data_IF_013024177066
#
_entry.id   IF_013024177066
#
_cell.length_a   1.000
_cell.length_b   1.000
_cell.length_c   1.000
_cell.angle_alpha   90.00
_cell.angle_beta   90.00
_cell.angle_gamma   90.00
#
_symmetry.space_group_name_H-M   'P 1'
#
loop_
_entity.id
_entity.type
_entity.pdbx_description
1 polymer ?
#
# COMPACT_ATOMS: atom_id res chain seq x y z
N UNK A 1 -4.44 4.85 -38.27
CA UNK A 1 -4.30 5.53 -36.90
C UNK A 1 -4.10 4.43 -36.09
N UNK A 2 -2.96 4.32 -35.74
CA UNK A 2 -2.60 3.20 -34.29
C UNK A 2 -3.52 3.63 -33.24
N UNK A 3 -4.47 3.44 -32.13
CA UNK A 3 -4.95 3.25 -31.54
C UNK A 3 -3.44 3.39 -30.26
N UNK A 4 -3.31 4.32 -29.68
CA UNK A 4 -1.88 4.18 -28.65
C UNK A 4 -2.54 3.39 -27.20
N UNK A 5 -2.26 1.95 -27.41
CA UNK A 5 -3.13 1.10 -26.04
C UNK A 5 -2.18 1.86 -24.70
N UNK A 6 -3.26 2.29 -23.86
CA UNK A 6 -2.83 2.83 -22.41
C UNK A 6 -3.13 1.68 -21.36
N UNK A 7 -2.51 1.66 -20.38
CA UNK A 7 -2.48 0.29 -19.39
C UNK A 7 -3.00 1.12 -18.10
N UNK A 8 -3.94 0.78 -17.36
CA UNK A 8 -3.92 1.03 -16.04
C UNK A 8 -4.57 0.26 -14.88
N UNK A 9 -3.85 -0.01 -14.07
CA UNK A 9 -4.12 -1.29 -12.48
C UNK A 9 -4.25 -0.43 -11.48
N UNK A 10 -4.62 -0.83 -10.01
CA UNK A 10 -4.35 -0.71 -8.76
C UNK A 10 -3.55 -1.64 -8.54
N UNK A 11 -2.52 -1.12 -7.23
CA UNK A 11 -1.58 -1.94 -6.75
C UNK A 11 -1.19 -1.90 -5.14
N UNK A 12 -2.24 -3.30 -3.96
CA UNK A 12 -2.39 -2.86 -3.20
C UNK A 12 -0.52 -3.13 -2.18
N UNK A 13 -0.08 -2.07 -1.50
CA UNK A 13 0.86 -2.44 -0.62
C UNK A 13 0.45 -3.09 0.60
N UNK A 14 0.27 -4.34 1.15
CA UNK A 14 0.60 -4.80 2.27
C UNK A 14 1.69 -5.24 2.84
N UNK A 15 1.57 -5.98 4.44
CA UNK A 15 2.46 -6.37 5.21
C UNK A 15 2.24 -5.74 6.65
N UNK A 16 3.23 -6.05 7.77
CA UNK A 16 3.00 -6.24 8.96
C UNK A 16 3.17 -3.86 9.19
N UNK A 17 2.46 -3.64 10.47
CA UNK A 17 3.17 -2.25 10.18
C UNK A 17 4.56 -2.30 10.22
N UNK A 18 5.51 -1.06 10.19
CA UNK A 18 6.81 -0.61 10.01
C UNK A 18 7.72 -1.51 9.15
N UNK A 19 7.14 -2.52 8.52
CA UNK A 19 8.06 -3.23 7.35
C UNK A 19 8.46 -2.35 6.24
N UNK A 20 8.09 -0.84 6.02
CA UNK A 20 8.74 -0.27 5.26
C UNK A 20 7.66 -0.11 3.95
N UNK A 21 6.66 -0.41 3.84
CA UNK A 21 5.70 0.39 3.17
C UNK A 21 5.62 1.26 2.49
N UNK A 22 5.15 2.63 3.47
CA UNK A 22 5.42 3.98 3.16
C UNK A 22 6.62 4.13 2.16
N UNK A 23 7.39 3.74 3.07
CA UNK A 23 9.23 3.64 2.35
C UNK A 23 9.44 3.75 0.86
N UNK A 24 8.92 2.34 1.00
CA UNK A 24 8.56 1.65 -0.55
C UNK A 24 7.65 2.32 -1.76
N UNK A 25 7.26 2.89 -1.09
CA UNK A 25 5.93 3.78 -1.98
C UNK A 25 6.37 5.39 -2.50
N UNK A 26 6.75 5.52 -1.35
CA UNK A 26 7.93 7.29 -1.79
C UNK A 26 8.84 6.75 -2.78
N UNK A 27 9.65 5.91 -2.59
CA UNK A 27 10.85 5.33 -3.44
C UNK A 27 10.08 5.22 -4.81
N UNK A 28 8.81 4.43 -5.02
CA UNK A 28 8.60 4.32 -6.55
C UNK A 28 7.83 5.41 -7.15
N UNK A 29 7.19 6.30 -6.57
CA UNK A 29 6.77 7.68 -7.01
C UNK A 29 7.94 9.06 -7.08
N UNK A 30 9.23 8.55 -6.64
CA UNK A 30 10.05 9.92 -6.57
C UNK A 30 10.09 10.68 -5.63
N UNK A 31 8.84 10.77 -5.09
CA UNK A 31 8.27 12.13 -4.07
C UNK A 31 7.74 11.70 -2.66
N UNK A 32 8.14 12.31 -2.01
CA UNK A 32 7.92 11.57 -0.48
C UNK A 32 6.02 12.42 -0.53
N UNK A 33 5.11 11.50 -1.24
CA UNK A 33 3.78 11.66 -1.01
C UNK A 33 3.00 10.98 0.46
N UNK A 34 3.71 9.85 0.88
CA UNK A 34 3.52 9.10 1.83
C UNK A 34 4.33 9.56 3.47
N UNK A 35 2.80 9.88 4.53
CA UNK A 35 3.90 10.57 5.67
C UNK A 35 4.81 8.77 6.39
N UNK A 36 6.00 9.13 6.56
CA UNK A 36 6.76 8.00 7.38
C UNK A 36 7.08 8.60 8.80
N UNK A 37 6.96 7.57 9.55
CA UNK A 37 7.30 7.70 10.96
C UNK A 37 7.78 6.49 11.49
N UNK A 38 8.62 6.10 12.71
CA UNK A 38 8.57 5.38 13.28
C UNK A 38 7.69 4.81 14.47
N UNK A 39 7.06 5.67 14.60
CA UNK A 39 5.64 5.43 15.35
C UNK A 39 4.60 4.33 14.30
N UNK A 40 3.88 3.52 15.06
CA UNK A 40 2.56 2.87 14.25
C UNK A 40 1.58 3.49 14.47
N UNK A 41 0.88 3.41 12.97
CA UNK A 41 -0.45 4.33 13.16
C UNK A 41 -0.46 5.11 12.02
N UNK A 42 0.36 5.60 11.09
CA UNK A 42 0.60 7.03 10.50
C UNK A 42 -0.48 7.28 9.30
N UNK A 43 -0.99 6.34 8.85
CA UNK A 43 -2.00 6.31 7.66
C UNK A 43 -3.29 5.66 8.28
N UNK A 44 -4.30 7.38 8.58
CA UNK A 44 -5.54 7.58 8.95
C UNK A 44 -6.43 7.21 7.60
N UNK A 45 -5.94 7.64 6.67
CA UNK A 45 -6.36 8.07 5.41
C UNK A 45 -5.97 7.22 4.00
N UNK A 46 -6.90 6.78 3.10
CA UNK A 46 -6.40 6.15 2.53
C UNK A 46 -5.32 6.77 0.87
N UNK A 47 -4.04 7.00 1.32
CA UNK A 47 -3.10 7.35 0.16
C UNK A 47 -2.96 6.58 -1.05
N UNK A 48 -2.92 7.19 -1.98
CA UNK A 48 -3.29 6.74 -3.18
C UNK A 48 -1.84 7.28 -4.10
N UNK A 49 -1.08 6.70 -4.69
CA UNK A 49 -0.05 7.15 -4.96
C UNK A 49 0.00 6.41 -6.74
N UNK A 50 0.18 7.51 -7.72
CA UNK A 50 -0.04 7.45 -9.33
C UNK A 50 1.40 7.95 -9.81
N UNK A 51 1.40 6.50 -10.32
CA UNK A 51 2.68 6.08 -11.10
C UNK A 51 3.02 6.26 -12.71
N UNK A 52 2.51 7.68 -13.69
CA UNK A 52 2.72 6.82 -14.98
C UNK A 52 4.14 6.89 -15.49
N UNK A 53 4.21 6.54 -16.51
CA UNK A 53 5.33 5.80 -17.55
C UNK A 53 4.67 5.47 -18.69
N UNK A 54 5.11 6.00 -19.76
CA UNK A 54 4.41 6.26 -20.85
C UNK A 54 3.10 5.98 -21.03
N UNK A 55 2.87 4.20 -21.50
CA UNK A 55 1.51 3.90 -21.70
C UNK A 55 0.74 3.25 -20.32
N UNK A 56 1.48 3.30 -19.17
CA UNK A 56 1.41 2.73 -18.20
C UNK A 56 1.24 3.17 -16.75
N UNK A 57 0.08 3.45 -15.85
CA UNK A 57 -0.31 3.80 -15.11
C UNK A 57 -0.50 3.02 -13.93
N UNK A 58 0.25 2.94 -12.81
CA UNK A 58 0.04 2.03 -11.17
C UNK A 58 -0.45 2.66 -10.12
N UNK A 59 -1.60 2.13 -9.75
CA UNK A 59 -2.68 3.17 -8.93
C UNK A 59 -2.09 2.39 -7.38
N UNK A 60 -0.88 2.98 -6.82
CA UNK A 60 -0.72 2.37 -5.72
C UNK A 60 -1.58 2.77 -4.24
N UNK A 61 -2.15 1.67 -3.87
CA UNK A 61 -2.86 2.18 -2.62
C UNK A 61 -2.36 1.67 -1.34
N UNK A 62 -2.11 2.50 -0.24
CA UNK A 62 -1.07 2.57 0.70
C UNK A 62 -2.41 1.99 1.64
N UNK A 63 -2.68 0.52 2.16
CA UNK A 63 -3.18 -0.27 3.66
C UNK A 63 -2.20 0.11 4.63
N UNK A 64 -3.61 0.46 5.60
CA UNK A 64 -2.93 0.22 6.95
C UNK A 64 -2.32 -0.74 7.44
N UNK A 65 -1.22 -0.78 8.01
CA UNK A 65 -0.73 -2.09 8.52
C UNK A 65 -1.39 -3.20 8.93
N UNK A 66 -1.41 -4.57 8.63
CA UNK A 66 -2.18 -5.20 8.94
C UNK A 66 -2.18 -5.99 10.54
N UNK A 67 -2.85 -5.95 11.40
CA UNK A 67 -2.83 -5.92 12.87
C UNK A 67 -2.92 -7.39 13.27
N UNK A 68 -2.56 -7.81 13.64
CA UNK A 68 -2.91 -9.68 14.44
C UNK A 68 -3.56 -9.53 15.75
N UNK A 69 -3.35 -8.60 16.37
CA UNK A 69 -4.38 -8.69 17.85
C UNK A 69 -5.40 -8.07 17.95
N UNK A 70 -6.71 -8.67 18.07
CA UNK A 70 -7.92 -8.05 18.64
C UNK A 70 -8.09 -7.64 19.69
N UNK A 71 -7.83 -6.17 19.98
CA UNK A 71 -8.71 -5.68 21.19
C UNK A 71 -9.26 -4.24 21.07
N UNK A 72 -8.84 -3.31 19.84
CA UNK A 72 -8.99 -1.97 19.38
C UNK A 72 -10.65 -2.05 18.07
N UNK A 73 -11.67 -1.52 18.25
CA UNK A 73 -12.39 -1.26 17.51
C UNK A 73 -11.88 -0.36 16.06
N UNK A 74 -10.78 0.09 16.34
CA UNK A 74 -9.83 1.11 15.27
C UNK A 74 -9.11 -0.28 14.24
N UNK A 75 -8.50 -1.63 14.95
CA UNK A 75 -8.16 -2.81 14.66
C UNK A 75 -9.06 -2.94 13.40
N UNK A 76 -10.66 -3.68 13.92
CA UNK A 76 -11.42 -3.92 13.36
C UNK A 76 -11.80 -3.18 12.32
N UNK A 77 -11.43 -1.78 12.14
CA UNK A 77 -11.78 -1.07 11.20
C UNK A 77 -10.58 -0.64 10.22
N UNK A 78 -9.52 -0.56 10.30
CA UNK A 78 -8.27 -0.90 10.10
C UNK A 78 -7.82 -2.05 8.92
N UNK A 79 -8.27 -3.47 9.54
CA UNK A 79 -8.48 -4.60 8.90
C UNK A 79 -9.63 -4.87 7.86
N UNK A 80 -10.51 -3.96 8.14
CA UNK A 80 -11.63 -4.28 7.15
C UNK A 80 -11.30 -3.14 5.84
N UNK A 81 -10.64 -2.01 6.12
CA UNK A 81 -10.32 -1.14 5.41
C UNK A 81 -8.89 -2.04 4.37
N UNK A 82 -8.39 -2.69 5.10
CA UNK A 82 -6.90 -3.19 4.08
C UNK A 82 -7.50 -4.33 3.38
N UNK A 83 -8.18 -5.39 3.83
CA UNK A 83 -9.67 -6.61 3.21
C UNK A 83 -9.78 -6.41 1.68
N UNK A 84 -10.86 -5.10 2.35
CA UNK A 84 -11.23 -4.14 1.07
C UNK A 84 -10.67 -3.76 -0.38
N UNK A 85 -9.65 -3.47 0.40
CA UNK A 85 -8.43 -2.82 -0.51
C UNK A 85 -7.92 -3.44 -1.71
N UNK A 86 -7.53 -5.20 -0.44
CA UNK A 86 -7.12 -6.47 -1.64
C UNK A 86 -7.70 -7.62 -2.49
N UNK A 87 -9.73 -6.65 -2.23
CA UNK A 87 -10.75 -7.27 -3.47
C UNK A 87 -10.76 -6.02 -4.44
N UNK A 88 -9.84 -5.32 -4.67
CA UNK A 88 -10.67 -4.58 -5.46
C UNK A 88 -9.06 -3.74 -6.39
N UNK A 89 -8.63 -5.03 -6.25
CA UNK A 89 -6.81 -4.52 -6.85
C UNK A 89 -6.26 -5.86 -7.67
N UNK A 90 -5.81 -5.25 -8.90
CA UNK A 90 -4.60 -6.24 -10.32
C UNK A 90 -3.39 -7.15 -9.42
N UNK A 91 -2.89 -6.15 -8.61
CA UNK A 91 -1.97 -6.51 -7.91
C UNK A 91 -1.86 -6.35 -6.44
N UNK A 92 -0.85 -7.45 -6.08
CA UNK A 92 -0.62 -7.08 -4.38
C UNK A 92 0.87 -7.26 -4.39
N UNK A 93 1.80 -6.21 -3.57
CA UNK A 93 2.67 -6.05 -2.81
C UNK A 93 3.07 -6.41 -1.33
N UNK A 94 3.82 -8.07 -0.96
CA UNK A 94 3.65 -8.15 0.17
C UNK A 94 5.31 -7.90 0.56
N UNK A 95 5.09 -6.90 1.35
CA UNK A 95 6.36 -6.39 1.92
C UNK A 95 7.01 -7.38 3.46
N UNK A 96 8.04 -7.66 3.47
CA UNK A 96 8.46 -8.33 4.74
C UNK A 96 9.80 -7.57 4.74
N UNK A 97 10.11 -7.95 6.44
CA UNK A 97 11.00 -7.39 6.89
C UNK A 97 12.44 -8.47 6.43
N UNK A 98 13.46 -8.04 5.64
CA UNK A 98 14.33 -8.85 5.43
C UNK A 98 15.19 -9.66 6.04
N UNK A 99 15.56 -9.15 7.07
CA UNK A 99 16.20 -9.88 8.76
C UNK A 99 15.23 -10.66 9.38
N UNK A 100 14.21 -10.37 9.53
CA UNK A 100 13.19 -10.98 10.85
C UNK A 100 11.44 -11.38 9.78
N UNK A 101 11.51 -12.54 10.30
CA UNK A 101 10.47 -13.09 10.10
C UNK A 101 9.42 -13.31 11.45
N UNK A 102 8.08 -12.51 11.27
CA UNK A 102 7.39 -12.97 12.29
C UNK A 102 6.09 -13.87 11.64
N UNK A 103 5.82 -15.06 11.95
CA UNK A 103 4.78 -15.37 11.89
C UNK A 103 3.31 -14.96 12.01
#
# INVERSE_FOLDING_TARGET
MSIDKSYCGFIAIVGRPNVGKSTLLNKLLGQKISITSRKAQTTRHRIVGIHTEGAYQAIYVDTPGLHMEEKRAINRLMNKAASSSIGDVELVIFVVEGTRWTP
#
